data_IF_472795416683
#
_entry.id   IF_472795416683
#
_cell.length_a   1.000
_cell.length_b   1.000
_cell.length_c   1.000
_cell.angle_alpha   90.00
_cell.angle_beta   90.00
_cell.angle_gamma   90.00
#
_symmetry.space_group_name_H-M   'P 1'
#
loop_
_entity.id
_entity.type
_entity.pdbx_description
1 polymer ?
#
# COMPACT_ATOMS: atom_id res chain seq x y z
N UNK A 1 9.62 6.32 -2.90
CA UNK A 1 9.49 5.12 -4.09
C UNK A 1 8.26 6.38 -5.29
N UNK A 2 7.28 6.52 -4.81
CA UNK A 2 5.98 7.46 -5.35
C UNK A 2 6.69 9.02 -5.44
N UNK A 3 7.71 9.09 -4.57
CA UNK A 3 8.25 10.49 -5.04
C UNK A 3 9.21 10.81 -6.18
N UNK A 4 9.87 9.52 -6.67
CA UNK A 4 10.71 9.47 -7.75
C UNK A 4 9.49 9.37 -8.80
N UNK A 5 8.33 9.09 -8.88
CA UNK A 5 7.44 9.25 -9.83
C UNK A 5 7.36 10.39 -10.90
N UNK A 6 7.59 10.22 -11.86
CA UNK A 6 7.22 12.11 -12.66
C UNK A 6 5.75 11.86 -12.64
N UNK A 7 5.45 13.25 -12.12
CA UNK A 7 3.94 14.21 -11.93
C UNK A 7 2.87 13.43 -13.17
N UNK A 8 3.46 13.60 -14.25
CA UNK A 8 2.68 13.02 -15.45
C UNK A 8 2.33 11.31 -15.18
N UNK A 9 2.97 10.87 -15.02
CA UNK A 9 2.99 8.61 -14.35
C UNK A 9 2.18 8.77 -13.39
N UNK A 10 2.36 9.47 -12.22
CA UNK A 10 1.48 9.27 -11.28
C UNK A 10 0.26 8.62 -10.88
N UNK A 11 -0.55 9.11 -11.68
CA UNK A 11 -1.76 8.60 -11.99
C UNK A 11 -1.80 6.76 -12.23
N UNK A 12 -0.65 6.43 -13.09
CA UNK A 12 -0.61 4.42 -13.17
C UNK A 12 -0.04 4.36 -12.06
N UNK A 13 0.52 4.81 -10.92
CA UNK A 13 1.08 3.90 -10.16
C UNK A 13 0.61 4.12 -8.78
N UNK A 14 0.80 3.22 -7.17
CA UNK A 14 -0.04 2.71 -6.63
C UNK A 14 0.61 2.78 -5.41
N UNK A 15 0.76 2.54 -3.90
CA UNK A 15 0.95 2.59 -2.86
C UNK A 15 0.08 1.76 -2.47
N UNK A 16 0.44 -0.22 -2.10
CA UNK A 16 -0.15 -0.70 -1.69
C UNK A 16 -0.03 -1.84 -0.38
N UNK A 17 -0.98 -1.14 0.68
CA UNK A 17 -0.68 -1.67 1.97
C UNK A 17 -1.42 -3.39 1.78
N UNK A 18 -0.57 -4.40 2.56
CA UNK A 18 -1.41 -5.60 2.76
C UNK A 18 -1.14 -6.20 4.06
N UNK A 19 -2.49 -6.20 4.44
CA UNK A 19 -2.65 -6.44 5.94
C UNK A 19 -4.07 -7.50 6.43
N UNK A 20 -4.37 -8.08 7.00
CA UNK A 20 -5.86 -8.53 7.28
C UNK A 20 -6.18 -8.05 8.74
N UNK A 21 -7.36 -7.97 8.91
CA UNK A 21 -8.10 -7.57 10.47
C UNK A 21 -7.11 -7.87 11.46
N UNK A 22 -6.73 -8.89 11.79
CA UNK A 22 -5.48 -9.36 12.64
C UNK A 22 -4.20 -9.13 12.54
N UNK A 23 -3.92 -8.19 11.69
CA UNK A 23 -2.49 -7.36 11.50
C UNK A 23 -1.32 -8.74 11.40
N UNK A 24 -2.22 -10.31 10.91
CA UNK A 24 -1.23 -11.20 10.90
C UNK A 24 -1.26 -11.55 9.49
N UNK A 25 -0.62 -10.95 8.48
CA UNK A 25 -0.64 -11.57 7.18
C UNK A 25 0.18 -12.65 6.89
N UNK A 26 0.42 -14.29 6.52
CA UNK A 26 0.96 -14.98 6.40
C UNK A 26 2.05 -14.32 5.10
N UNK A 27 3.16 -14.04 5.42
CA UNK A 27 4.12 -14.15 3.70
C UNK A 27 4.37 -14.97 3.24
N UNK A 28 4.62 -16.24 3.63
CA UNK A 28 5.63 -17.22 3.30
C UNK A 28 4.48 -18.54 3.80
N UNK A 29 3.28 -19.29 3.42
CA UNK A 29 3.22 -20.54 3.25
C UNK A 29 2.40 -21.07 4.80
N UNK A 30 2.69 -19.91 5.31
CA UNK A 30 1.95 -19.51 7.24
C UNK A 30 0.46 -20.01 6.72
N UNK A 31 -0.22 -20.66 7.07
CA UNK A 31 -1.43 -21.57 7.70
C UNK A 31 -2.41 -20.63 8.66
N UNK A 32 -1.76 -18.87 8.39
CA UNK A 32 -2.76 -18.06 9.17
C UNK A 32 -4.25 -18.18 8.58
N UNK A 33 -5.35 -18.37 9.18
CA UNK A 33 -6.65 -18.72 8.38
C UNK A 33 -7.49 -17.49 7.89
N UNK A 34 -6.70 -16.11 7.41
CA UNK A 34 -7.33 -15.20 7.39
C UNK A 34 -6.57 -14.96 5.73
N UNK A 35 -8.12 -14.13 4.70
CA UNK A 35 -7.47 -13.95 3.31
C UNK A 35 -6.79 -12.72 3.33
N UNK A 36 -6.05 -11.91 2.31
CA UNK A 36 -4.88 -10.97 2.82
C UNK A 36 -6.23 -10.07 1.98
N UNK A 37 -6.33 -8.98 2.70
CA UNK A 37 -6.26 -7.60 1.95
C UNK A 37 -5.93 -6.72 1.43
N UNK A 38 -5.70 -5.93 -0.05
CA UNK A 38 -4.99 -4.91 -0.36
C UNK A 38 -5.80 -3.37 -0.14
N UNK A 39 -5.24 -2.97 0.56
CA UNK A 39 -5.28 -1.12 0.19
C UNK A 39 -4.94 -0.20 -0.75
N UNK A 40 -5.34 0.42 -1.80
CA UNK A 40 -4.59 0.75 -2.66
C UNK A 40 -4.82 1.88 -2.96
N UNK A 41 -3.88 2.69 -2.85
CA UNK A 41 -3.94 4.37 -2.82
C UNK A 41 -2.86 4.90 -4.01
N UNK A 42 -3.52 5.77 -4.75
CA UNK A 42 -2.96 6.12 -5.72
C UNK A 42 -1.70 7.24 -5.43
N UNK A 43 -0.54 7.00 -6.33
CA UNK A 43 0.48 7.80 -5.27
C UNK A 43 0.59 9.07 -5.21
N UNK A 44 -0.27 9.88 -6.11
CA UNK A 44 -0.87 11.59 -5.73
C UNK A 44 -1.03 11.62 -3.94
N UNK A 45 -2.39 10.99 -4.24
CA UNK A 45 -2.77 10.76 -2.42
C UNK A 45 -2.00 9.72 -1.79
N UNK A 46 -1.45 9.09 -1.66
CA UNK A 46 -0.11 8.64 -0.90
C UNK A 46 0.40 9.75 -0.38
N UNK A 47 1.40 10.61 -1.39
CA UNK A 47 2.45 11.79 -1.07
C UNK A 47 1.68 12.83 -0.57
N UNK A 48 0.21 12.72 -0.81
CA UNK A 48 -0.26 14.29 -0.14
C UNK A 48 -0.73 13.48 1.28
N UNK A 49 -1.24 12.65 1.56
CA UNK A 49 -1.97 11.82 2.87
C UNK A 49 -1.07 11.45 3.87
N UNK A 50 0.19 10.77 3.68
CA UNK A 50 0.80 9.83 4.46
C UNK A 50 1.45 10.58 5.24
N UNK A 51 1.29 10.25 6.27
CA UNK A 51 2.33 10.58 7.88
C UNK A 51 2.75 9.81 8.87
N UNK A 52 3.91 9.75 9.14
CA UNK A 52 4.31 8.75 10.28
C UNK A 52 5.40 9.36 10.62
N UNK A 53 5.59 9.24 12.06
CA UNK A 53 6.51 9.78 12.74
C UNK A 53 7.25 8.96 13.33
N UNK A 54 7.56 7.41 12.92
CA UNK A 54 7.55 6.18 13.24
C UNK A 54 7.68 5.63 14.48
N UNK A 55 6.96 6.57 15.42
CA UNK A 55 6.68 5.93 16.81
C UNK A 55 6.17 4.52 17.15
N UNK A 56 5.55 3.90 16.02
CA UNK A 56 4.79 2.23 16.05
C UNK A 56 6.41 1.67 15.58
N UNK A 57 7.43 1.74 15.74
CA UNK A 57 9.16 0.89 15.60
C UNK A 57 9.44 1.14 17.10
N UNK A 58 9.11 1.82 17.94
CA UNK A 58 9.87 1.47 19.63
C UNK A 58 9.16 0.44 20.17
N UNK A 59 9.86 0.38 21.18
CA UNK A 59 9.26 -0.63 21.80
C UNK A 59 8.95 0.29 23.11
N UNK A 60 8.23 -0.18 24.38
CA UNK A 60 7.80 0.12 25.49
C UNK A 60 8.74 0.83 26.11
N UNK A 61 10.27 0.57 26.04
CA UNK A 61 11.48 1.49 26.80
C UNK A 61 11.58 2.38 26.19
N UNK A 62 10.93 3.15 24.70
CA UNK A 62 11.12 4.27 23.51
C UNK A 62 12.31 3.63 22.83
N UNK A 63 13.03 2.75 22.85
CA UNK A 63 13.90 1.78 21.79
C UNK A 63 13.69 1.75 20.66
N UNK A 64 14.22 1.96 20.00
CA UNK A 64 14.30 1.41 18.26
C UNK A 64 14.29 -0.59 18.35
N UNK A 65 13.06 -0.65 18.03
CA UNK A 65 13.50 -1.98 17.45
C UNK A 65 13.66 -2.47 16.25
N UNK A 66 14.27 -1.34 15.47
CA UNK A 66 15.19 -1.48 13.58
C UNK A 66 15.43 -0.12 13.79
N UNK A 67 16.61 0.03 13.32
CA UNK A 67 17.29 1.24 13.03
C UNK A 67 16.38 2.21 12.70
N UNK A 68 16.18 3.21 12.35
CA UNK A 68 15.53 3.86 11.46
C UNK A 68 15.77 4.89 10.74
N UNK A 69 15.13 4.80 9.19
CA UNK A 69 15.91 5.86 8.01
C UNK A 69 16.28 7.12 8.65
N UNK A 70 17.78 7.48 8.07
CA UNK A 70 18.19 8.39 8.02
C UNK A 70 17.85 9.69 7.86
N UNK A 71 16.81 9.82 7.05
CA UNK A 71 15.83 10.78 6.23
C UNK A 71 14.38 11.35 7.08
N UNK A 72 14.11 12.31 7.46
CA UNK A 72 13.65 13.02 8.63
C UNK A 72 12.09 11.65 8.29
N UNK A 73 11.35 12.14 10.16
CA UNK A 73 9.99 11.52 9.41
C UNK A 73 9.03 12.35 8.67
N UNK A 74 8.10 11.47 7.77
CA UNK A 74 6.92 12.31 6.50
C UNK A 74 6.14 12.47 7.71
N UNK A 75 5.63 13.49 8.10
CA UNK A 75 4.82 14.45 8.42
C UNK A 75 4.49 15.44 7.76
N UNK A 76 2.83 15.39 7.06
CA UNK A 76 1.95 16.31 6.69
C UNK A 76 1.41 17.22 7.51
N UNK A 77 0.44 16.54 8.33
CA UNK A 77 -0.52 17.45 9.21
C UNK A 77 -0.01 16.95 11.10
N UNK A 78 1.16 17.10 11.33
CA UNK A 78 1.51 16.78 12.52
C UNK A 78 1.11 15.43 13.05
N UNK A 79 -0.05 14.70 12.89
CA UNK A 79 -0.77 13.49 13.24
C UNK A 79 0.20 12.56 12.81
N UNK A 80 0.33 11.05 13.17
CA UNK A 80 1.30 9.57 12.54
C UNK A 80 -0.41 9.24 12.48
N UNK A 81 -0.39 8.62 10.99
CA UNK A 81 -1.96 8.47 10.53
C UNK A 81 -1.22 6.70 9.78
N UNK A 82 -0.31 6.46 9.77
CA UNK A 82 0.09 5.14 9.42
C UNK A 82 -1.32 3.73 9.79
N UNK A 83 -1.44 3.80 10.61
CA UNK A 83 -2.30 3.03 11.44
C UNK A 83 -3.49 2.71 10.13
N UNK A 84 -4.32 4.38 10.07
CA UNK A 84 -5.04 4.34 9.17
C UNK A 84 -5.02 3.59 7.75
N UNK A 85 -3.68 3.22 7.15
CA UNK A 85 -3.27 2.70 5.74
C UNK A 85 -2.98 1.32 5.80
N UNK A 86 -2.73 0.91 7.38
CA UNK A 86 -2.25 0.02 7.94
C UNK A 86 -3.97 -1.37 7.96
N UNK A 87 -5.08 -0.43 8.34
CA UNK A 87 -6.32 -0.49 8.69
C UNK A 87 -6.72 -1.43 7.69
N UNK A 88 -7.69 -2.22 7.60
CA UNK A 88 -8.77 -2.77 5.79
C UNK A 88 -10.16 -2.82 5.99
N UNK A 89 -10.35 -1.37 7.24
CA UNK A 89 -11.66 -1.10 6.78
C UNK A 89 -12.01 -0.30 5.95
N UNK A 90 -13.11 -0.26 4.90
CA UNK A 90 -13.15 0.57 3.48
C UNK A 90 -14.01 2.05 3.94
N UNK A 91 -14.16 2.18 5.44
CA UNK A 91 -14.72 3.32 5.65
C UNK A 91 -13.37 4.30 6.09
N UNK A 92 -12.20 3.77 6.17
CA UNK A 92 -11.05 4.33 6.56
C UNK A 92 -10.61 5.36 5.28
N UNK A 93 -9.94 5.94 5.14
CA UNK A 93 -9.59 6.93 3.90
C UNK A 93 -10.41 6.16 2.34
N UNK A 94 -11.88 6.76 3.16
CA UNK A 94 -12.39 6.34 1.81
C UNK A 94 -12.62 6.69 0.49
N UNK A 95 -12.07 7.99 0.32
CA UNK A 95 -11.68 9.30 -0.22
C UNK A 95 -10.20 9.27 -0.88
N UNK A 96 -9.46 8.90 -0.42
CA UNK A 96 -8.42 8.93 -0.93
C UNK A 96 -8.18 7.10 -1.68
N UNK A 97 -8.35 5.98 -1.25
CA UNK A 97 -7.97 4.67 -1.16
C UNK A 97 -9.34 3.50 -1.24
N UNK A 98 -9.17 2.04 -1.91
CA UNK A 98 -9.87 1.17 -2.10
C UNK A 98 -9.32 0.15 -1.21
N UNK A 99 -10.08 -0.38 -0.41
CA UNK A 99 -9.48 -1.98 0.09
C UNK A 99 -10.29 -3.17 -1.10
N UNK A 100 -9.26 -3.61 -1.47
CA UNK A 100 -9.91 -5.35 -2.15
C UNK A 100 -9.31 -6.41 -1.48
N UNK A 101 -10.19 -7.59 -1.77
CA UNK A 101 -9.98 -8.84 -1.46
C UNK A 101 -8.60 -9.50 -2.56
N UNK A 102 -8.13 -10.67 -2.17
CA UNK A 102 -7.47 -11.03 -3.59
C UNK A 102 -7.87 -11.22 -4.75
N UNK A 103 -9.26 -11.37 -5.03
CA UNK A 103 -10.11 -11.80 -6.40
C UNK A 103 -10.27 -10.73 -7.15
N UNK A 104 -10.29 -9.40 -6.26
CA UNK A 104 -10.82 -8.11 -6.53
C UNK A 104 -9.50 -7.80 -7.16
N UNK A 105 -8.68 -7.43 -6.78
CA UNK A 105 -7.28 -7.14 -6.37
C UNK A 105 -6.58 -7.73 -8.05
N UNK A 106 -6.40 -9.27 -7.94
CA UNK A 106 -5.98 -9.61 -9.18
C UNK A 106 -7.13 -9.77 -10.28
N UNK A 107 -8.77 -9.49 -10.40
CA UNK A 107 -9.52 -9.25 -11.68
C UNK A 107 -8.85 -7.79 -12.21
N UNK A 108 -8.99 -6.38 -11.20
CA UNK A 108 -8.71 -5.50 -11.15
C UNK A 108 -7.29 -5.71 -12.39
N UNK A 109 -5.96 -5.84 -11.21
CA UNK A 109 -4.75 -5.73 -11.89
C UNK A 109 -3.91 -6.94 -12.80
N UNK A 110 -4.90 -8.22 -13.24
CA UNK A 110 -4.58 -9.23 -14.44
C UNK A 110 -4.21 -8.83 -15.90
N UNK A 111 -5.58 -7.84 -16.19
CA UNK A 111 -6.05 -8.10 -17.33
C UNK A 111 -4.85 -6.89 -18.28
N UNK A 112 -3.70 -6.63 -17.22
CA UNK A 112 -3.21 -5.51 -18.32
C UNK A 112 -1.88 -6.09 -19.14
N UNK A 113 -2.17 -7.83 -19.62
CA UNK A 113 -1.10 -8.62 -20.26
C UNK A 113 -1.55 -9.44 -21.36
N UNK A 114 -2.82 -9.23 -21.73
CA UNK A 114 -3.60 -9.74 -22.92
C UNK A 114 -3.36 -9.16 -24.08
N UNK A 115 -2.90 -7.76 -24.62
CA UNK A 115 -3.01 -6.61 -25.45
C UNK A 115 -2.04 -6.68 -26.48
N UNK A 116 -0.94 -7.22 -26.48
CA UNK A 116 0.03 -7.12 -27.73
C UNK A 116 1.16 -8.90 -28.08
N UNK A 117 -0.09 -9.85 -28.47
CA UNK A 117 0.22 -10.85 -29.48
C UNK A 117 -0.48 -11.50 -30.35
N UNK A 118 -1.27 -10.58 -30.90
CA UNK A 118 -1.90 -11.00 -32.14
C UNK A 118 -2.60 -9.73 -33.23
N UNK A 119 -1.28 -9.27 -33.70
CA UNK A 119 -1.47 -9.04 -35.47
C UNK A 119 0.19 -8.92 -35.73
N UNK A 120 0.88 -9.77 -36.35
CA UNK A 120 1.59 -9.95 -36.99
C UNK A 120 1.77 -11.00 -38.00
N UNK A 121 0.96 -10.92 -39.34
CA UNK A 121 1.84 -12.08 -40.38
C UNK A 121 0.78 -13.53 -40.17
N UNK A 122 0.06 -13.31 -40.73
CA UNK A 122 -0.38 -14.32 -41.76
C UNK A 122 0.25 -13.47 -43.17
N UNK A 123 1.51 -14.26 -43.96
CA UNK A 123 1.84 -13.90 -45.09
C UNK A 123 2.89 -15.04 -45.42
#
# INVERSE_FOLDING_TARGET
LCEKVPVTERPRYFAVFISNPDRCVPLFSQKASVERCFRIIPCADYLSHFSSDRSHMKDENGAWIAPPPNWEPISKNGSSNIQDFISMDSNVLADVSVVLDEDEMYRRFSASHRDNRSESSVL
#
